data_IF_724786996008
#
_entry.id   IF_724786996008
#
_cell.length_a   1.000
_cell.length_b   1.000
_cell.length_c   1.000
_cell.angle_alpha   90.00
_cell.angle_beta   90.00
_cell.angle_gamma   90.00
#
_symmetry.space_group_name_H-M   'P 1'
#
loop_
_entity.id
_entity.type
_entity.pdbx_description
1 polymer ?
#
# COMPACT_ATOMS: atom_id res chain seq x y z
N UNK A 1 10.09 5.16 -18.38
CA UNK A 1 8.82 4.53 -17.75
C UNK A 1 8.10 3.61 -17.96
N UNK A 2 8.54 3.48 -19.21
CA UNK A 2 7.50 2.04 -20.13
C UNK A 2 8.36 0.63 -19.61
N UNK A 3 9.66 1.00 -19.59
CA UNK A 3 10.38 -0.32 -19.49
C UNK A 3 10.46 -1.08 -17.89
N UNK A 4 10.35 -0.73 -17.25
CA UNK A 4 10.20 -1.00 -15.37
C UNK A 4 9.20 -2.02 -14.91
N UNK A 5 7.84 -2.15 -15.87
CA UNK A 5 6.80 -2.56 -15.64
C UNK A 5 6.58 -3.87 -16.15
N UNK A 6 7.18 -3.86 -17.39
CA UNK A 6 7.18 -4.99 -18.13
C UNK A 6 7.83 -6.38 -18.01
N UNK A 7 8.97 -6.26 -16.93
CA UNK A 7 9.88 -7.06 -15.98
C UNK A 7 9.38 -8.15 -15.49
N UNK A 8 8.56 -7.40 -14.89
CA UNK A 8 8.12 -8.15 -12.94
C UNK A 8 6.07 -8.35 -13.35
N UNK A 9 5.81 -8.52 -14.48
CA UNK A 9 4.62 -8.69 -14.90
C UNK A 9 3.39 -7.85 -13.94
N UNK A 10 3.57 -6.49 -13.69
CA UNK A 10 2.71 -5.27 -12.99
C UNK A 10 1.81 -5.35 -14.04
N UNK A 11 0.31 -5.37 -13.76
CA UNK A 11 -0.82 -5.15 -14.60
C UNK A 11 -1.19 -3.59 -14.53
N UNK A 12 -0.45 -2.51 -13.78
CA UNK A 12 -0.56 -0.91 -13.78
C UNK A 12 -0.42 -0.77 -15.11
N UNK A 13 -2.15 0.30 -15.30
CA UNK A 13 -2.52 1.14 -16.58
C UNK A 13 -1.23 1.97 -16.91
N UNK A 14 -1.11 1.99 -18.09
CA UNK A 14 0.53 3.44 -18.03
C UNK A 14 0.34 4.88 -18.04
N UNK A 15 -1.09 5.41 -18.03
CA UNK A 15 -1.48 6.55 -17.43
C UNK A 15 -1.16 7.04 -16.10
N UNK A 16 -1.14 5.89 -14.98
CA UNK A 16 -0.96 5.89 -13.65
C UNK A 16 0.39 6.62 -13.38
N UNK A 17 0.72 7.87 -12.92
CA UNK A 17 1.89 7.71 -12.31
C UNK A 17 1.85 7.55 -11.10
N UNK A 18 2.98 6.15 -11.24
CA UNK A 18 3.65 6.23 -9.50
C UNK A 18 4.43 7.26 -8.58
N UNK A 19 3.59 7.28 -7.01
CA UNK A 19 4.17 8.43 -6.15
C UNK A 19 5.98 7.42 -6.40
N UNK A 20 5.92 6.23 -6.38
CA UNK A 20 7.12 5.48 -5.51
C UNK A 20 8.00 4.54 -6.54
N UNK A 21 8.81 4.56 -7.00
CA UNK A 21 9.63 3.54 -7.78
C UNK A 21 10.43 3.26 -6.57
N UNK A 22 10.41 1.40 -5.92
CA UNK A 22 11.18 1.06 -5.16
C UNK A 22 11.56 -0.14 -5.55
N UNK A 23 12.74 -0.12 -5.73
CA UNK A 23 13.43 -1.80 -6.32
C UNK A 23 12.88 -1.98 -7.23
N UNK A 24 12.51 -1.46 -8.47
CA UNK A 24 12.16 -1.52 -9.89
C UNK A 24 10.39 -1.58 -8.88
N UNK A 25 10.00 -1.79 -8.51
CA UNK A 25 8.70 -2.06 -7.92
C UNK A 25 7.73 -0.38 -7.90
N UNK A 26 6.61 -0.72 -8.40
CA UNK A 26 5.64 0.54 -8.57
C UNK A 26 4.84 0.39 -7.13
N UNK A 27 5.28 1.10 -6.21
CA UNK A 27 4.45 1.79 -4.91
C UNK A 27 3.26 3.15 -4.77
N UNK A 28 2.28 2.86 -4.61
CA UNK A 28 1.30 4.09 -4.35
C UNK A 28 1.35 4.37 -2.76
N UNK A 29 1.77 5.62 -2.79
CA UNK A 29 1.64 6.05 -1.40
C UNK A 29 0.65 7.09 -1.25
N UNK A 30 -0.29 6.74 0.12
CA UNK A 30 -0.95 7.63 0.32
C UNK A 30 -1.11 7.96 1.97
N UNK A 31 -1.60 9.15 1.74
CA UNK A 31 -1.05 10.09 3.17
C UNK A 31 -2.31 10.30 3.88
N UNK A 32 -3.09 9.32 4.95
CA UNK A 32 -4.59 9.59 5.44
C UNK A 32 -4.26 10.88 6.31
N UNK A 33 -5.38 11.75 6.66
CA UNK A 33 -5.86 13.12 6.80
C UNK A 33 -5.86 12.45 8.34
N UNK A 34 -5.52 13.58 9.23
CA UNK A 34 -5.56 13.07 10.52
C UNK A 34 -6.81 12.28 11.40
N UNK A 35 -7.84 12.33 11.06
CA UNK A 35 -9.37 12.20 11.19
C UNK A 35 -9.82 11.15 10.47
N UNK A 36 -8.98 10.18 9.39
CA UNK A 36 -9.07 9.11 8.54
C UNK A 36 -9.53 7.64 9.82
N UNK A 37 -10.67 7.33 9.37
CA UNK A 37 -10.66 6.19 10.19
C UNK A 37 -10.46 4.65 9.34
N UNK A 38 -9.55 3.99 10.53
CA UNK A 38 -8.75 2.39 9.64
C UNK A 38 -8.95 1.89 9.00
N UNK A 39 -11.00 2.03 8.71
CA UNK A 39 -11.51 1.11 7.67
C UNK A 39 -11.61 2.30 6.57
N UNK A 40 -11.53 3.62 6.44
CA UNK A 40 -10.90 4.32 5.69
C UNK A 40 -9.91 4.03 4.83
N UNK A 41 -8.66 4.35 5.18
CA UNK A 41 -7.90 3.60 5.03
C UNK A 41 -7.50 1.93 4.40
N UNK A 42 -8.26 1.32 4.86
CA UNK A 42 -8.05 -0.26 4.49
C UNK A 42 -8.90 -0.23 3.13
N UNK A 43 -10.33 0.36 2.85
CA UNK A 43 -11.19 0.78 1.82
C UNK A 43 -10.51 0.87 1.03
N UNK A 44 -9.88 2.56 1.35
CA UNK A 44 -8.62 2.71 0.01
C UNK A 44 -8.01 2.37 -0.18
N UNK A 45 -7.31 1.55 0.53
CA UNK A 45 -6.13 0.30 -0.24
C UNK A 45 -6.88 -0.70 -1.28
N UNK A 46 -7.64 -1.45 -0.46
CA UNK A 46 -8.74 -2.32 -1.56
C UNK A 46 -8.83 -1.54 -2.64
N UNK A 47 -10.12 -0.83 -3.05
CA UNK A 47 -10.15 -0.01 -4.10
C UNK A 47 -8.38 0.37 -5.46
N UNK A 48 -7.49 0.53 -4.27
CA UNK A 48 -6.83 0.75 -5.38
C UNK A 48 -6.29 -0.35 -6.04
N UNK A 49 -6.12 -1.84 -5.03
CA UNK A 49 -5.79 -2.91 -5.68
C UNK A 49 -7.16 -3.59 -6.78
N UNK A 50 -8.02 -3.48 -6.15
CA UNK A 50 -9.39 -4.21 -6.98
C UNK A 50 -9.50 -3.17 -8.35
N UNK A 51 -8.92 -1.92 -8.29
CA UNK A 51 -8.44 -1.40 -9.87
C UNK A 51 -7.70 -1.67 -10.45
N UNK A 52 -7.30 -2.56 -9.80
CA UNK A 52 -5.52 -2.89 -10.62
C UNK A 52 -4.44 -2.02 -10.92
N UNK A 53 -4.78 -1.20 -10.42
CA UNK A 53 -3.99 0.00 -10.32
C UNK A 53 -2.43 -0.10 -9.23
N UNK A 54 -1.86 -0.77 -8.47
CA UNK A 54 -0.75 -1.62 -7.52
C UNK A 54 -1.27 -2.77 -6.91
N UNK A 55 -0.08 -3.68 -6.35
CA UNK A 55 -0.21 -4.35 -5.57
C UNK A 55 0.41 -4.03 -4.31
N UNK A 56 1.15 -3.05 -4.64
CA UNK A 56 1.59 -2.55 -3.32
C UNK A 56 1.65 -1.13 -2.59
N UNK A 57 1.63 -1.12 -1.21
CA UNK A 57 0.86 0.35 -0.81
C UNK A 57 1.70 0.76 0.11
N UNK A 58 2.35 2.06 0.22
CA UNK A 58 3.03 2.68 1.33
C UNK A 58 1.79 4.15 2.08
N UNK A 59 1.73 3.56 3.22
CA UNK A 59 0.63 4.22 4.19
C UNK A 59 1.51 5.05 4.77
N UNK A 60 1.42 6.74 4.24
CA UNK A 60 2.47 7.81 5.00
C UNK A 60 1.79 7.56 6.60
N UNK A 61 1.63 7.32 7.28
CA UNK A 61 1.09 7.63 8.86
C UNK A 61 1.66 8.69 9.81
N UNK A 62 2.45 9.64 9.19
CA UNK A 62 2.83 10.60 9.73
C UNK A 62 1.86 11.91 10.30
N UNK A 63 0.95 11.94 9.79
CA UNK A 63 0.22 13.15 10.03
C UNK A 63 -1.14 12.66 10.86
N UNK A 64 -1.35 10.96 10.95
CA UNK A 64 -2.37 10.08 11.06
C UNK A 64 -2.33 10.06 12.96
N UNK A 65 -3.52 10.08 13.55
CA UNK A 65 -3.26 10.05 15.20
C UNK A 65 -3.89 8.93 15.86
N UNK A 66 -4.18 7.34 14.85
CA UNK A 66 -4.77 6.50 15.44
C UNK A 66 -3.57 5.20 15.48
N UNK A 67 -3.98 4.14 15.81
CA UNK A 67 -3.47 2.89 16.64
C UNK A 67 -2.68 2.25 15.44
N UNK A 68 -1.39 1.84 14.93
CA UNK A 68 -0.59 1.15 14.00
C UNK A 68 -1.48 -0.39 14.14
N UNK A 69 -1.54 -0.68 15.46
CA UNK A 69 -2.06 -2.01 15.97
C UNK A 69 -3.52 -2.54 15.54
N UNK A 70 -4.28 -1.02 14.92
CA UNK A 70 -5.90 -1.19 14.41
C UNK A 70 -5.56 -1.48 13.31
N UNK A 71 -4.91 -0.99 12.66
CA UNK A 71 -4.34 -1.35 11.12
C UNK A 71 -3.88 -2.40 11.04
N UNK A 72 -3.05 -3.36 11.63
CA UNK A 72 -2.19 -4.32 11.53
C UNK A 72 -3.95 -5.03 11.67
N UNK A 73 -4.53 -5.53 13.06
CA UNK A 73 -5.86 -5.84 13.10
C UNK A 73 -6.56 -5.78 11.54
N UNK A 74 -6.78 -4.88 10.98
CA UNK A 74 -8.47 -4.33 10.23
C UNK A 74 -7.44 -5.43 9.21
N UNK A 75 -6.27 -5.25 8.58
CA UNK A 75 -5.62 -5.94 7.39
C UNK A 75 -5.74 -7.30 7.59
N UNK A 76 -5.65 -7.50 8.55
CA UNK A 76 -5.41 -9.37 8.86
C UNK A 76 -6.82 -10.01 9.54
N UNK A 77 -8.01 -9.34 9.77
CA UNK A 77 -9.58 -9.63 10.00
C UNK A 77 -9.91 -9.96 8.51
N UNK A 78 -9.52 -8.47 7.68
CA UNK A 78 -10.50 -8.53 6.45
C UNK A 78 -8.86 -8.65 5.49
N UNK A 79 -8.46 -9.80 4.93
CA UNK A 79 -7.43 -9.74 3.62
C UNK A 79 -7.90 -9.55 2.47
N UNK A 80 -7.09 -8.26 1.89
CA UNK A 80 -7.42 -8.12 0.57
C UNK A 80 -6.21 -8.84 -0.66
N UNK A 81 -8.06 -9.32 -1.63
CA UNK A 81 -6.86 -10.59 -2.39
C UNK A 81 -6.00 -9.59 -3.47
N UNK A 82 -4.91 -10.44 -4.12
CA UNK A 82 -4.68 -9.74 -4.64
C UNK A 82 -2.85 -8.50 -4.51
N UNK A 83 -3.26 -8.57 -3.04
CA UNK A 83 -2.44 -7.47 -2.40
C UNK A 83 -0.74 -8.55 -2.10
N UNK A 84 0.00 -7.49 -2.21
CA UNK A 84 1.29 -8.29 -2.26
C UNK A 84 2.15 -7.93 -0.80
N UNK A 85 1.90 -6.34 -0.67
CA UNK A 85 3.11 -5.69 0.37
C UNK A 85 2.39 -4.66 0.84
N UNK A 86 1.82 -4.12 2.19
CA UNK A 86 1.31 -2.66 2.35
C UNK A 86 2.77 -2.58 3.85
N UNK A 87 3.14 -1.25 3.81
CA UNK A 87 4.36 -0.52 4.51
C UNK A 87 3.42 0.35 5.26
N UNK A 88 3.91 0.64 5.89
CA UNK A 88 3.40 2.28 7.00
C UNK A 88 4.94 2.79 7.22
N UNK A 89 4.56 4.13 7.10
CA UNK A 89 5.72 5.38 7.66
C UNK A 89 5.33 5.95 9.05
N UNK A 90 5.83 5.54 10.08
CA UNK A 90 5.65 6.01 11.53
C UNK A 90 5.28 7.54 11.40
N UNK A 91 4.94 8.26 12.75
CA UNK A 91 5.53 9.69 12.66
C UNK A 91 7.00 9.70 12.85
N UNK A 92 7.40 9.08 13.04
CA UNK A 92 9.01 9.21 13.44
C UNK A 92 10.11 9.33 11.92
N UNK A 93 9.17 8.70 11.36
CA UNK A 93 9.73 8.72 9.51
C UNK A 93 10.24 7.25 9.38
N UNK A 94 9.65 6.21 10.36
CA UNK A 94 10.23 5.00 10.17
C UNK A 94 9.51 4.09 9.31
N UNK A 95 10.10 2.75 8.78
CA UNK A 95 9.04 2.17 7.90
C UNK A 95 8.87 0.84 8.07
N UNK A 96 7.93 0.75 8.50
CA UNK A 96 7.28 -0.16 9.02
C UNK A 96 6.20 -1.64 8.40
N UNK A 97 6.76 -2.99 8.22
CA UNK A 97 5.99 -3.65 7.54
C UNK A 97 4.36 -3.87 8.15
N UNK A 98 3.59 -4.20 7.45
CA UNK A 98 2.27 -4.42 8.03
C UNK A 98 1.77 -5.51 7.60
N UNK A 99 1.79 -5.51 6.45
CA UNK A 99 1.28 -7.47 5.52
C UNK A 99 2.59 -7.94 5.11
N UNK A 100 3.46 -9.09 5.69
CA UNK A 100 4.37 -9.64 4.74
C UNK A 100 4.37 -9.90 3.75
N UNK A 101 5.44 -9.68 2.65
CA UNK A 101 5.16 -10.02 1.43
C UNK A 101 5.13 -11.81 1.36
N UNK A 102 4.11 -11.85 0.49
CA UNK A 102 2.80 -13.42 0.51
C UNK A 102 3.89 -13.45 -1.34
N UNK A 103 5.46 -13.90 -1.07
CA UNK A 103 5.91 -14.59 -2.17
C UNK A 103 4.91 -15.79 -2.78
N UNK A 104 4.45 -16.47 -3.61
CA UNK A 104 3.69 -17.37 -4.12
C UNK A 104 4.83 -18.02 -4.46
N UNK A 105 5.00 -18.89 -3.66
CA UNK A 105 5.59 -20.58 -4.05
C UNK A 105 5.61 -21.52 -5.05
#
# INVERSE_FOLDING_TARGET
MAEARENNGDTGTPSSKPDYLLEGRVFDCYSPKPTTTVRNIWSYVEDKIQREQTQRVIVDLKEWKGDMSDIRQQFHDWPITHLKEVKAVTPTGEIVQIIPITESS
#
